data_IF_702533435444
#
_entry.id   IF_702533435444
#
_cell.length_a   1.000
_cell.length_b   1.000
_cell.length_c   1.000
_cell.angle_alpha   90.00
_cell.angle_beta   90.00
_cell.angle_gamma   90.00
#
_symmetry.space_group_name_H-M   'P 1'
#
loop_
_entity.id
_entity.type
_entity.pdbx_description
1 polymer ?
#
# COMPACT_ATOMS: atom_id res chain seq x y z
N UNK A 1 11.66 16.02 -34.87
CA UNK A 1 10.80 14.85 -35.56
C UNK A 1 10.09 14.92 -33.87
N UNK A 2 8.65 15.38 -34.08
CA UNK A 2 7.80 15.26 -32.53
C UNK A 2 7.56 13.58 -31.99
N UNK A 3 8.27 12.78 -31.24
CA UNK A 3 8.01 11.40 -30.98
C UNK A 3 7.14 11.34 -30.21
N UNK A 4 6.48 10.14 -31.27
CA UNK A 4 5.23 9.76 -30.84
C UNK A 4 5.00 9.63 -28.75
N UNK A 5 3.81 10.29 -28.11
CA UNK A 5 3.78 9.63 -27.41
C UNK A 5 2.32 8.82 -26.81
N UNK A 6 2.11 8.04 -25.75
CA UNK A 6 0.85 7.20 -25.47
C UNK A 6 0.23 8.34 -24.36
N UNK A 7 -0.68 8.10 -24.15
CA UNK A 7 -2.02 9.03 -23.81
C UNK A 7 -2.39 7.57 -22.66
N UNK A 8 -1.88 7.72 -21.48
CA UNK A 8 -2.27 6.89 -20.29
C UNK A 8 -3.61 7.46 -19.90
N UNK A 9 -5.11 7.00 -19.38
CA UNK A 9 -5.92 7.61 -18.41
C UNK A 9 -5.99 6.78 -17.38
N UNK A 10 -6.49 7.14 -16.50
CA UNK A 10 -6.69 6.60 -14.99
C UNK A 10 -6.96 5.13 -15.23
N UNK A 11 -7.59 4.34 -15.63
CA UNK A 11 -8.02 2.99 -15.90
C UNK A 11 -6.49 2.24 -16.15
N UNK A 12 -5.58 2.38 -17.24
CA UNK A 12 -4.67 2.15 -18.08
C UNK A 12 -3.34 2.03 -16.30
N UNK A 13 -3.44 3.57 -15.71
CA UNK A 13 -2.77 3.43 -14.79
C UNK A 13 -2.62 2.65 -13.44
N UNK A 14 -4.15 2.54 -13.28
CA UNK A 14 -4.47 1.52 -12.09
C UNK A 14 -3.89 -0.39 -12.52
N UNK A 15 -4.40 -0.28 -13.85
CA UNK A 15 -4.21 -2.16 -14.50
C UNK A 15 -2.69 -2.61 -14.86
N UNK A 16 -2.05 -1.38 -15.14
CA UNK A 16 -0.65 -1.32 -14.90
C UNK A 16 0.28 -1.86 -13.85
N UNK A 17 1.49 -3.18 -14.15
CA UNK A 17 1.99 -3.96 -13.09
C UNK A 17 3.07 -2.38 -12.28
N UNK A 18 3.06 -2.66 -11.60
CA UNK A 18 4.39 -2.02 -11.13
C UNK A 18 5.25 -2.42 -11.51
N UNK A 19 6.73 -1.55 -11.41
CA UNK A 19 8.42 -2.29 -11.93
C UNK A 19 8.62 -3.04 -10.65
N UNK A 20 9.43 -3.95 -11.42
CA UNK A 20 9.72 -4.50 -10.30
C UNK A 20 11.34 -3.83 -9.36
N UNK A 21 11.32 -4.50 -8.55
CA UNK A 21 12.86 -4.04 -7.65
C UNK A 21 13.39 -4.40 -8.37
N UNK A 22 14.77 -3.28 -8.26
CA UNK A 22 16.52 -3.73 -8.33
C UNK A 22 16.83 -3.56 -6.73
N UNK A 23 17.51 -4.91 -6.72
CA UNK A 23 17.68 -5.25 -5.29
C UNK A 23 19.55 -5.19 -5.31
N UNK A 24 20.20 -3.92 -4.82
CA UNK A 24 21.31 -3.95 -4.78
C UNK A 24 21.98 -4.82 -4.02
N UNK A 25 23.52 -4.97 -4.10
CA UNK A 25 23.89 -5.90 -3.61
C UNK A 25 24.76 -6.04 -2.19
N UNK A 26 24.20 -4.74 -1.76
CA UNK A 26 24.15 -4.67 -0.63
C UNK A 26 22.87 -4.41 0.06
N UNK A 27 22.22 -5.26 0.75
CA UNK A 27 20.65 -4.86 1.49
C UNK A 27 20.86 -6.13 2.80
N UNK A 28 19.50 -5.54 3.21
CA UNK A 28 19.01 -5.98 4.97
C UNK A 28 19.49 -7.64 4.84
N UNK A 29 19.51 -8.11 5.64
CA UNK A 29 19.94 -9.51 5.91
C UNK A 29 19.11 -10.04 7.13
N UNK A 30 18.51 -8.96 7.81
CA UNK A 30 17.54 -9.48 8.86
C UNK A 30 16.35 -9.30 9.25
N UNK A 31 15.14 -9.77 9.35
CA UNK A 31 14.01 -9.54 9.53
C UNK A 31 14.11 -8.31 10.13
N UNK A 32 12.52 -7.37 9.86
CA UNK A 32 12.50 -5.79 10.63
C UNK A 32 10.91 -5.99 10.98
N UNK A 33 10.20 -7.44 11.53
CA UNK A 33 9.05 -7.81 11.86
C UNK A 33 9.65 -7.55 13.71
N UNK A 34 8.67 -6.78 14.18
CA UNK A 34 8.73 -6.68 15.83
C UNK A 34 8.35 -7.29 16.55
N UNK A 35 9.04 -7.39 17.88
CA UNK A 35 8.31 -8.44 18.85
C UNK A 35 7.01 -8.44 19.31
N UNK A 36 6.02 -8.43 18.34
CA UNK A 36 4.99 -8.11 18.54
C UNK A 36 3.60 -9.12 18.27
N UNK A 37 2.61 -9.69 19.03
CA UNK A 37 1.29 -10.69 18.79
C UNK A 37 0.40 -10.21 18.85
N UNK A 38 -0.58 -9.94 17.67
CA UNK A 38 -2.04 -9.63 17.80
C UNK A 38 -2.89 -10.65 18.69
N UNK A 39 -3.28 -10.59 19.82
CA UNK A 39 -3.87 -11.41 20.46
C UNK A 39 -5.60 -11.34 19.93
N UNK A 40 -6.23 -10.77 19.65
CA UNK A 40 -7.92 -10.43 19.17
C UNK A 40 -8.60 -11.72 17.97
N UNK A 41 -9.34 -11.57 17.57
CA UNK A 41 -9.78 -12.48 16.56
C UNK A 41 -9.48 -12.33 15.29
N UNK A 42 -8.40 -13.16 14.64
CA UNK A 42 -8.56 -12.94 13.28
C UNK A 42 -9.43 -13.78 12.13
N UNK A 43 -10.08 -13.04 11.22
CA UNK A 43 -10.87 -13.33 10.43
C UNK A 43 -10.74 -13.32 9.19
N UNK A 44 -10.61 -14.47 7.91
CA UNK A 44 -10.71 -13.70 6.46
C UNK A 44 -11.79 -12.90 6.40
N UNK A 45 -11.80 -11.68 5.83
CA UNK A 45 -12.63 -10.72 5.17
C UNK A 45 -13.47 -11.22 4.20
N UNK A 46 -14.72 -11.68 4.79
CA UNK A 46 -15.50 -12.46 3.83
C UNK A 46 -16.48 -11.61 3.04
N UNK A 47 -16.39 -12.22 1.18
CA UNK A 47 -16.66 -11.14 0.07
C UNK A 47 -15.79 -10.21 0.05
N UNK A 48 -14.44 -9.93 -0.13
CA UNK A 48 -13.35 -9.35 -0.13
C UNK A 48 -13.13 -8.68 -1.84
N UNK A 49 -12.92 -10.01 -2.20
CA UNK A 49 -12.44 -9.89 -3.70
C UNK A 49 -13.63 -9.79 -4.37
N UNK A 50 -15.12 -10.40 -4.52
CA UNK A 50 -15.80 -9.83 -5.28
C UNK A 50 -16.68 -8.49 -4.63
N UNK A 51 -16.56 -8.54 -3.81
CA UNK A 51 -16.44 -6.81 -3.75
C UNK A 51 -16.01 -5.54 -4.20
N UNK A 52 -14.51 -5.80 -4.50
CA UNK A 52 -13.47 -5.14 -5.45
C UNK A 52 -13.35 -5.50 -6.70
N UNK A 53 -14.46 -6.22 -6.98
CA UNK A 53 -14.28 -6.71 -8.47
C UNK A 53 -15.73 -5.89 -8.68
N UNK A 54 -16.70 -5.98 -7.67
CA UNK A 54 -17.73 -5.38 -8.37
C UNK A 54 -17.70 -3.69 -8.38
N UNK A 55 -17.02 -3.48 -7.25
CA UNK A 55 -16.64 -2.25 -7.05
C UNK A 55 -15.87 -1.58 -8.57
N UNK A 56 -15.13 -2.12 -8.97
CA UNK A 56 -14.41 -1.93 -10.32
C UNK A 56 -15.05 -1.93 -11.55
N UNK A 57 -15.56 -2.55 -11.67
CA UNK A 57 -16.44 -3.41 -12.84
C UNK A 57 -17.54 -1.89 -12.88
N UNK A 58 -18.19 -1.59 -11.84
CA UNK A 58 -19.10 -0.50 -11.68
C UNK A 58 -18.24 0.99 -11.38
N UNK A 59 -17.35 0.79 -11.58
CA UNK A 59 -16.18 2.31 -11.36
C UNK A 59 -16.23 2.82 -13.31
N UNK A 60 -16.76 4.07 -13.27
CA UNK A 60 -16.69 4.95 -14.25
C UNK A 60 -15.65 5.59 -14.69
N UNK A 61 -14.39 5.36 -15.47
CA UNK A 61 -13.17 6.08 -15.10
C UNK A 61 -13.70 7.54 -15.92
N UNK A 62 -13.17 8.66 -15.52
CA UNK A 62 -12.94 9.86 -16.29
C UNK A 62 -11.41 9.62 -17.25
N UNK A 63 -12.17 10.34 -18.77
CA UNK A 63 -12.07 10.10 -20.18
C UNK A 63 -10.62 11.34 -20.17
N UNK A 64 -9.73 11.18 -18.97
CA UNK A 64 -8.53 12.10 -18.92
C UNK A 64 -7.75 11.09 -18.93
N UNK A 65 -6.47 12.28 -19.82
CA UNK A 65 -4.93 12.14 -19.81
C UNK A 65 -4.30 12.44 -18.04
N UNK A 66 -3.96 11.27 -17.79
CA UNK A 66 -3.16 11.20 -16.37
C UNK A 66 -1.95 10.78 -16.81
N UNK A 67 -1.00 10.26 -17.68
CA UNK A 67 0.21 10.09 -17.91
C UNK A 67 0.58 10.29 -20.05
N UNK A 68 1.40 10.82 -19.78
CA UNK A 68 2.07 10.19 -21.20
C UNK A 68 3.21 9.54 -21.04
N UNK A 69 3.38 8.33 -21.81
CA UNK A 69 4.49 7.93 -21.76
C UNK A 69 4.93 8.00 -22.80
N UNK A 70 6.54 7.53 -23.44
CA UNK A 70 7.17 7.82 -24.53
C UNK A 70 7.43 6.76 -25.01
N UNK A 71 6.99 6.60 -26.50
CA UNK A 71 7.06 5.35 -26.84
C UNK A 71 8.72 4.70 -26.93
N UNK A 72 9.76 5.46 -26.44
CA UNK A 72 10.95 5.12 -26.40
C UNK A 72 11.61 4.89 -25.00
N UNK A 73 12.42 4.86 -24.45
CA UNK A 73 12.77 4.40 -22.89
C UNK A 73 12.44 5.61 -21.83
N UNK A 74 10.99 4.99 -21.48
CA UNK A 74 10.94 5.89 -20.22
C UNK A 74 11.30 6.04 -19.07
N UNK A 75 12.70 6.96 -18.28
CA UNK A 75 13.21 7.07 -17.31
C UNK A 75 12.28 7.09 -16.41
N UNK A 76 10.99 7.32 -16.18
CA UNK A 76 9.84 7.57 -15.11
C UNK A 76 9.56 5.84 -15.01
N UNK A 77 9.29 5.47 -16.40
CA UNK A 77 8.63 4.61 -15.65
C UNK A 77 9.26 2.80 -15.87
N UNK A 78 10.67 2.91 -15.51
CA UNK A 78 11.40 2.00 -15.17
C UNK A 78 11.83 1.75 -13.73
N UNK A 79 12.07 0.60 -13.71
CA UNK A 79 12.70 0.36 -12.15
C UNK A 79 13.76 1.18 -11.74
N UNK A 80 14.27 2.42 -12.30
CA UNK A 80 15.86 2.55 -12.55
C UNK A 80 16.56 2.73 -10.80
N UNK A 81 15.91 1.94 -9.79
CA UNK A 81 16.44 2.96 -8.26
C UNK A 81 16.98 1.33 -7.97
N UNK A 82 18.19 1.35 -7.74
CA UNK A 82 18.65 -0.03 -6.52
C UNK A 82 18.14 0.59 -5.12
N UNK A 83 17.37 -0.61 -4.50
CA UNK A 83 16.98 -0.88 -2.88
C UNK A 83 18.20 -1.85 -2.28
N UNK A 84 17.99 -1.09 -0.90
CA UNK A 84 19.11 -2.51 -0.27
C UNK A 84 17.98 -2.42 1.02
N UNK A 85 16.97 -1.68 1.51
CA UNK A 85 16.65 -1.73 2.47
C UNK A 85 14.66 -1.15 2.45
N UNK A 86 14.16 -1.32 3.73
CA UNK A 86 12.79 -0.69 4.04
C UNK A 86 12.43 0.81 3.43
N UNK A 87 13.74 1.80 3.74
CA UNK A 87 13.48 3.10 3.02
C UNK A 87 13.39 2.75 1.97
N UNK A 88 14.21 2.82 1.30
CA UNK A 88 14.66 2.32 -0.32
C UNK A 88 12.95 1.45 -0.84
N UNK A 89 12.64 0.77 -0.50
CA UNK A 89 11.28 0.17 -0.51
C UNK A 89 9.85 1.76 -0.32
N UNK A 90 9.91 1.76 0.55
CA UNK A 90 8.98 3.15 0.46
C UNK A 90 8.87 4.56 -0.21
N UNK A 91 10.12 4.34 -0.42
CA UNK A 91 10.24 5.57 -1.80
C UNK A 91 9.89 4.81 -2.77
N UNK A 92 10.15 3.64 -3.45
CA UNK A 92 9.46 3.50 -4.50
C UNK A 92 7.99 2.55 -4.60
N UNK A 93 7.51 2.40 -2.98
CA UNK A 93 5.98 2.24 -3.03
C UNK A 93 5.29 3.90 -3.24
N UNK A 94 5.37 4.60 -2.70
CA UNK A 94 5.18 5.80 -3.01
C UNK A 94 5.36 6.85 -4.30
N UNK A 95 6.40 6.16 -4.78
CA UNK A 95 6.33 6.63 -6.41
C UNK A 95 5.28 5.79 -7.73
N UNK A 96 5.06 4.47 -7.29
CA UNK A 96 4.72 3.47 -7.91
C UNK A 96 3.32 3.23 -7.80
N UNK A 97 2.79 3.36 -6.78
CA UNK A 97 1.40 3.47 -5.93
C UNK A 97 0.84 4.84 -5.59
N UNK A 98 1.60 5.39 -4.82
CA UNK A 98 1.06 6.57 -4.08
C UNK A 98 0.75 7.68 -5.21
N UNK A 99 1.85 7.82 -5.83
CA UNK A 99 1.43 9.10 -6.96
C UNK A 99 1.00 8.67 -7.66
N UNK A 100 0.64 7.23 -8.11
CA UNK A 100 -0.82 6.47 -9.15
C UNK A 100 -1.87 7.07 -8.94
N UNK A 101 -2.27 6.72 -7.73
CA UNK A 101 -3.68 6.35 -6.95
C UNK A 101 -4.02 7.35 -6.19
N UNK A 102 -2.92 8.48 -6.37
CA UNK A 102 -3.28 10.03 -5.92
C UNK A 102 -3.70 10.86 -7.03
N UNK A 103 -2.77 10.67 -8.13
CA UNK A 103 -2.95 10.86 -9.51
C UNK A 103 -4.66 10.88 -9.62
N UNK A 104 -5.14 9.63 -9.44
CA UNK A 104 -6.52 9.19 -10.10
C UNK A 104 -7.55 9.53 -9.16
N UNK A 105 -7.11 9.47 -7.99
CA UNK A 105 -7.97 10.61 -6.59
C UNK A 105 -8.41 11.65 -6.83
N UNK A 106 -7.30 12.65 -7.91
CA UNK A 106 -7.09 13.83 -7.90
C UNK A 106 -8.02 14.05 -9.24
N UNK A 107 -8.30 12.92 -10.02
CA UNK A 107 -9.19 13.62 -10.86
C UNK A 107 -10.39 13.20 -11.02
N UNK A 108 -10.72 12.48 -10.13
CA UNK A 108 -12.01 12.02 -9.63
C UNK A 108 -12.68 12.42 -8.35
N UNK A 109 -11.75 13.89 -8.02
CA UNK A 109 -12.65 14.75 -6.68
C UNK A 109 -12.27 13.57 -5.75
N UNK A 110 -11.57 12.81 -5.49
CA UNK A 110 -11.63 11.95 -4.18
C UNK A 110 -10.79 12.51 -3.20
N UNK A 111 -11.21 13.10 -1.68
CA UNK A 111 -10.88 13.89 -0.76
C UNK A 111 -10.24 12.64 0.28
N UNK A 112 -8.95 12.15 -0.78
CA UNK A 112 -8.26 10.67 0.30
C UNK A 112 -6.77 10.84 -0.92
N UNK A 113 -5.82 11.10 -0.11
CA UNK A 113 -4.38 10.87 -0.44
C UNK A 113 -3.63 9.83 0.09
N UNK A 114 -2.50 9.29 -0.53
CA UNK A 114 -1.34 8.67 0.34
C UNK A 114 -0.17 9.64 0.85
N UNK A 115 0.53 9.61 1.71
CA UNK A 115 1.08 10.44 2.92
C UNK A 115 2.13 9.63 3.74
N UNK A 116 3.08 10.13 3.98
CA UNK A 116 4.02 10.14 5.30
C UNK A 116 2.91 10.21 6.28
N UNK A 117 3.32 9.62 7.45
CA UNK A 117 2.58 9.77 8.98
C UNK A 117 2.32 11.26 9.02
N UNK A 118 4.11 12.10 9.36
CA UNK A 118 4.01 13.02 9.36
C UNK A 118 3.29 14.03 9.21
N UNK A 119 2.04 14.04 8.10
CA UNK A 119 1.10 14.81 7.30
C UNK A 119 0.08 15.18 8.26
N UNK A 120 -0.05 13.90 9.15
CA UNK A 120 -1.18 14.58 10.31
C UNK A 120 -0.68 14.81 11.80
N UNK A 121 -1.77 15.51 12.55
CA UNK A 121 -1.10 15.91 13.70
C UNK A 121 -1.46 14.43 14.73
N UNK A 122 -1.26 13.77 15.50
CA UNK A 122 -1.20 12.81 16.29
C UNK A 122 -0.18 12.56 17.62
N UNK A 123 -0.43 12.16 18.57
CA UNK A 123 -0.40 11.73 19.69
C UNK A 123 -0.23 10.22 19.45
N UNK A 124 0.17 9.11 18.72
CA UNK A 124 0.01 8.11 18.85
C UNK A 124 1.61 7.75 18.31
N UNK A 125 2.20 6.68 19.04
CA UNK A 125 3.66 6.92 19.22
C UNK A 125 4.25 6.27 18.09
N UNK A 126 3.53 5.55 17.45
CA UNK A 126 3.76 4.65 16.46
C UNK A 126 4.39 5.39 15.15
N UNK A 127 4.86 4.60 14.01
CA UNK A 127 4.79 5.33 12.79
C UNK A 127 4.52 4.10 11.18
N UNK A 128 3.11 4.58 11.05
CA UNK A 128 2.96 3.77 9.91
C UNK A 128 3.74 4.13 9.15
N UNK A 129 4.59 2.84 7.90
CA UNK A 129 5.53 3.62 6.91
C UNK A 129 4.28 4.24 5.79
N UNK A 130 3.26 4.27 5.93
CA UNK A 130 2.15 5.00 4.22
C UNK A 130 0.76 4.71 5.04
N UNK A 131 0.20 6.23 5.11
CA UNK A 131 -1.10 6.36 5.12
C UNK A 131 -2.27 6.75 3.84
N UNK A 132 -3.33 6.56 3.98
CA UNK A 132 -4.20 7.34 3.61
C UNK A 132 -4.93 8.50 4.29
N UNK A 133 -4.98 9.85 4.09
CA UNK A 133 -5.80 10.53 5.32
C UNK A 133 -6.66 11.32 4.11
N UNK A 134 -7.81 11.33 4.71
CA UNK A 134 -8.67 12.51 4.35
C UNK A 134 -8.40 14.16 3.99
N UNK A 135 -8.78 14.92 3.46
CA UNK A 135 -8.80 16.50 3.08
C UNK A 135 -8.66 17.41 4.44
N UNK A 136 -9.52 16.59 5.65
CA UNK A 136 -9.60 16.99 7.22
C UNK A 136 -8.28 16.29 8.03
N UNK A 137 -7.34 15.84 7.32
CA UNK A 137 -6.15 15.14 7.78
C UNK A 137 -6.16 13.90 8.50
N UNK A 138 -7.60 13.27 8.47
CA UNK A 138 -7.74 12.23 9.73
C UNK A 138 -6.63 11.30 8.66
N UNK A 139 -6.32 10.23 9.31
CA UNK A 139 -6.06 9.27 9.01
C UNK A 139 -7.45 8.20 8.45
N UNK A 140 -7.12 7.73 7.39
CA UNK A 140 -8.42 6.63 7.16
C UNK A 140 -7.87 5.42 6.91
N UNK A 141 -6.68 5.09 6.44
CA UNK A 141 -5.92 3.45 6.14
C UNK A 141 -4.29 3.68 6.91
N UNK A 142 -3.92 2.68 7.38
CA UNK A 142 -2.41 2.97 7.83
C UNK A 142 -1.68 1.67 6.97
N UNK A 143 -0.90 1.73 6.83
CA UNK A 143 0.00 0.49 5.95
C UNK A 143 1.31 0.45 6.43
N UNK A 144 1.75 -0.95 6.24
CA UNK A 144 3.33 -1.52 7.01
C UNK A 144 4.02 -2.22 5.43
N UNK A 145 5.10 -1.89 5.57
CA UNK A 145 5.77 -2.20 4.54
C UNK A 145 6.93 -3.15 4.95
N UNK A 146 7.06 -4.07 4.44
CA UNK A 146 8.55 -4.87 4.53
C UNK A 146 9.17 -4.96 3.33
N UNK A 147 10.37 -5.88 3.50
CA UNK A 147 10.64 -6.02 2.57
C UNK A 147 10.86 -7.60 1.94
N UNK A 148 10.75 -7.58 0.77
CA UNK A 148 10.57 -9.04 -0.30
C UNK A 148 11.42 -9.74 -0.12
N UNK A 149 12.74 -9.67 -0.16
CA UNK A 149 13.98 -10.69 -0.21
C UNK A 149 14.51 -11.29 1.51
N UNK A 150 13.66 -11.06 2.42
CA UNK A 150 13.42 -11.60 3.80
C UNK A 150 12.25 -12.80 3.54
N UNK A 151 12.36 -14.12 4.10
CA UNK A 151 11.59 -15.36 4.24
C UNK A 151 10.96 -14.52 4.98
N UNK A 152 10.98 -14.36 6.19
CA UNK A 152 10.13 -14.07 7.30
C UNK A 152 8.72 -12.80 6.99
N UNK A 153 9.10 -12.05 5.53
CA UNK A 153 8.38 -11.00 5.30
C UNK A 153 7.85 -11.71 4.07
N UNK A 154 7.55 -12.90 3.80
CA UNK A 154 6.75 -13.62 2.77
C UNK A 154 5.46 -14.28 3.17
N UNK A 155 4.14 -13.12 2.71
CA UNK A 155 2.97 -13.05 3.01
C UNK A 155 2.37 -14.47 2.75
N UNK A 156 2.41 -15.15 1.76
CA UNK A 156 1.92 -16.65 1.29
C UNK A 156 1.79 -17.66 2.56
N UNK A 157 3.37 -17.56 2.75
CA UNK A 157 3.95 -18.52 3.52
C UNK A 157 3.14 -18.64 5.13
N UNK A 158 2.98 -17.22 5.21
CA UNK A 158 1.97 -17.10 6.84
C UNK A 158 0.41 -16.90 6.83
N UNK A 159 0.01 -17.20 5.31
CA UNK A 159 -1.82 -17.23 5.32
C UNK A 159 -1.95 -18.10 5.92
N UNK A 160 -1.85 -19.19 5.82
CA UNK A 160 -2.35 -20.53 6.54
C UNK A 160 -1.78 -20.79 8.02
N UNK A 161 -0.93 -19.89 8.34
CA UNK A 161 -0.84 -19.99 9.63
C UNK A 161 -1.06 -19.14 10.70
N UNK A 162 -2.28 -19.15 11.57
CA UNK A 162 -2.61 -18.37 12.27
C UNK A 162 -1.98 -17.66 13.26
N UNK A 163 -0.79 -18.22 13.74
CA UNK A 163 0.17 -18.21 14.52
C UNK A 163 0.90 -17.00 13.81
N UNK A 164 1.79 -17.49 12.55
CA UNK A 164 2.40 -16.52 12.03
C UNK A 164 1.51 -15.04 11.54
N UNK A 165 0.79 -15.52 11.32
CA UNK A 165 -0.29 -14.15 11.14
C UNK A 165 -0.61 -13.59 11.65
N UNK A 166 -0.78 -13.79 12.85
CA UNK A 166 -0.72 -12.50 14.41
C UNK A 166 0.68 -11.76 14.42
N UNK A 167 1.85 -12.52 13.93
CA UNK A 167 3.09 -11.60 14.44
C UNK A 167 3.11 -10.99 13.07
N UNK A 168 2.68 -11.64 11.85
CA UNK A 168 3.24 -10.12 10.93
C UNK A 168 2.07 -8.76 10.68
N UNK A 169 1.23 -9.42 11.25
CA UNK A 169 -0.11 -8.30 11.30
C UNK A 169 -0.05 -7.82 12.35
N UNK A 170 0.36 -8.00 13.15
CA UNK A 170 0.35 -7.24 14.85
C UNK A 170 1.34 -5.39 14.48
N UNK A 171 2.11 -5.62 13.48
CA UNK A 171 2.09 -3.71 13.46
C UNK A 171 0.88 -3.24 12.90
N UNK A 172 0.60 -3.43 11.87
CA UNK A 172 -0.85 -2.84 10.92
C UNK A 172 -1.45 -2.57 11.86
N UNK A 173 -2.12 -3.74 12.95
CA UNK A 173 -3.48 -3.82 13.52
C UNK A 173 -2.89 -3.06 14.80
N UNK A 174 -1.90 -3.20 15.51
CA UNK A 174 -1.74 -1.28 16.63
C UNK A 174 -2.00 -0.29 15.91
N UNK A 175 -1.33 0.15 14.27
CA UNK A 175 -1.22 1.47 14.02
C UNK A 175 -3.26 1.70 13.82
N UNK A 176 -4.22 0.43 13.37
CA UNK A 176 -5.11 0.63 13.04
C UNK A 176 -5.89 1.04 14.44
N UNK A 177 -5.85 0.22 14.82
CA UNK A 177 -6.12 0.68 16.45
C UNK A 177 -5.88 1.86 17.11
N UNK A 178 -4.49 2.33 17.15
CA UNK A 178 -3.64 3.49 17.82
C UNK A 178 -4.49 4.56 17.03
N UNK A 179 -4.51 4.65 15.90
CA UNK A 179 -5.22 5.81 15.08
C UNK A 179 -6.32 5.94 15.15
N UNK A 180 -7.05 4.64 15.58
CA UNK A 180 -8.47 4.46 15.10
C UNK A 180 -9.27 4.71 13.97
N UNK A 181 -8.46 3.94 13.20
CA UNK A 181 -8.96 3.81 11.41
C UNK A 181 -9.27 2.30 11.31
N UNK A 182 -10.16 2.63 10.31
CA UNK A 182 -10.74 0.83 10.52
C UNK A 182 -10.15 0.12 9.06
N UNK A 183 -9.28 0.63 8.40
CA UNK A 183 -8.48 0.07 7.01
C UNK A 183 -7.33 -0.18 7.53
N UNK A 184 -6.53 -1.33 6.85
CA UNK A 184 -5.00 -1.70 6.52
C UNK A 184 -4.53 -1.98 5.84
N UNK A 185 -3.26 -2.06 5.60
CA UNK A 185 -2.58 -2.96 4.75
C UNK A 185 -1.24 -3.39 5.46
N UNK A 186 -1.12 -4.71 5.04
CA UNK A 186 0.83 -5.37 5.39
C UNK A 186 0.68 -5.46 3.60
N UNK A 187 2.50 -4.61 3.39
CA UNK A 187 2.60 -5.32 1.41
C UNK A 187 4.19 -6.08 2.12
N UNK A 188 4.75 -6.26 1.43
CA UNK A 188 5.77 -6.28 1.08
C UNK A 188 6.62 -5.74 -0.55
N UNK A 189 5.50 -5.08 -1.30
CA UNK A 189 5.66 -5.13 -3.03
C UNK A 189 4.76 -5.77 -3.58
N UNK A 190 5.32 -7.17 -3.38
CA UNK A 190 5.13 -8.34 -4.02
C UNK A 190 3.37 -8.95 -3.63
N UNK A 191 3.37 -8.82 -2.69
CA UNK A 191 2.28 -9.03 -1.75
C UNK A 191 1.81 -8.26 -1.07
N UNK A 192 0.39 -8.32 -1.22
CA UNK A 192 -0.64 -7.62 -0.22
C UNK A 192 -1.72 -8.01 0.35
N UNK A 193 -1.63 -8.07 2.12
CA UNK A 193 -3.11 -8.05 2.87
C UNK A 193 -4.00 -7.02 3.31
N UNK A 194 -4.70 -7.11 2.81
CA UNK A 194 -5.76 -5.68 3.27
C UNK A 194 -6.74 -6.59 4.54
N UNK A 195 -6.96 -5.25 5.15
CA UNK A 195 -7.48 -5.17 6.49
C UNK A 195 -8.22 -4.54 6.75
N UNK A 196 -9.31 -5.30 7.44
CA UNK A 196 -10.85 -4.27 8.13
C UNK A 196 -11.06 -4.78 9.63
N UNK A 197 -11.00 -3.52 10.32
CA UNK A 197 -10.97 -4.29 11.83
C UNK A 197 -12.79 -3.78 11.83
N UNK A 198 -13.80 -4.63 12.68
CA UNK A 198 -14.81 -4.64 12.63
C UNK A 198 -15.20 -4.26 14.49
N UNK A 199 -15.68 -3.44 14.50
CA UNK A 199 -15.86 -3.01 15.92
C UNK A 199 -16.93 -3.57 16.44
N UNK A 200 -16.66 -4.20 17.48
CA UNK A 200 -17.48 -5.42 18.00
C UNK A 200 -18.86 -4.45 18.87
N UNK A 201 -19.81 -5.59 18.65
CA UNK A 201 -21.47 -4.33 19.23
C UNK A 201 -20.86 -4.70 20.62
N UNK A 202 -19.95 -4.47 21.20
CA UNK A 202 -19.42 -3.94 22.67
C UNK A 202 -18.36 -2.99 22.74
N UNK A 203 -17.73 -2.67 22.10
CA UNK A 203 -17.29 -1.38 21.97
C UNK A 203 -15.63 -1.06 22.83
N UNK A 204 -15.03 -2.11 22.82
CA UNK A 204 -13.70 -2.08 22.82
C UNK A 204 -13.16 -0.84 21.91
#
# INVERSE_FOLDING_TARGET
>A
MSRPALHIGPEMLIASAPPQLLLGPYHTQHSALHDLEFTGVLQPWQGFLSSVQTAHQNYTFRSQTLALTLKTRDPYAQGNVEIGDEHGLLGRFHKHFGDVLNSVFTSHSTGIRFADFKCVQSTFSGTPDVILKDDNHHVKVAGELKVPWIADHWLEDKYNDVDQLRIILAQPIKYMQGLGCVYGFMSNYEETIFLRQLVDSQGA
#
